data_IF_183992281900
#
_entry.id   IF_183992281900
#
_cell.length_a   1.000
_cell.length_b   1.000
_cell.length_c   1.000
_cell.angle_alpha   90.00
_cell.angle_beta   90.00
_cell.angle_gamma   90.00
#
_symmetry.space_group_name_H-M   'P 1'
#
loop_
_entity.id
_entity.type
_entity.pdbx_description
1 polymer ?
#
# COMPACT_ATOMS: atom_id res chain seq x y z
N UNK A 1 25.09 -26.06 -5.00
CA UNK A 1 24.64 -24.92 -3.90
C UNK A 1 25.91 -23.33 -4.49
N UNK A 2 27.15 -24.07 -4.78
CA UNK A 2 28.12 -22.85 -5.10
C UNK A 2 27.66 -22.18 -6.94
N UNK A 3 27.36 -23.13 -7.53
CA UNK A 3 27.04 -22.51 -8.74
C UNK A 3 25.71 -22.05 -9.00
N UNK A 4 24.80 -21.67 -7.93
CA UNK A 4 23.87 -21.37 -7.98
C UNK A 4 23.80 -19.75 -7.30
N UNK A 5 25.01 -19.65 -6.40
CA UNK A 5 25.43 -18.10 -6.04
C UNK A 5 26.05 -17.21 -6.84
N UNK A 6 26.68 -17.86 -7.94
CA UNK A 6 27.50 -17.39 -8.43
C UNK A 6 26.72 -16.99 -9.89
N UNK A 7 25.66 -17.43 -10.37
CA UNK A 7 24.93 -17.35 -11.65
C UNK A 7 24.03 -16.16 -10.34
N UNK A 8 23.56 -16.15 -8.97
CA UNK A 8 22.47 -14.53 -8.71
C UNK A 8 23.74 -13.76 -8.64
N UNK A 9 24.90 -13.80 -8.25
CA UNK A 9 25.90 -12.99 -8.06
C UNK A 9 25.85 -11.61 -9.61
N UNK A 10 26.38 -12.72 -10.50
CA UNK A 10 26.01 -12.67 -12.27
C UNK A 10 25.13 -11.60 -12.45
N UNK A 11 23.91 -12.00 -12.62
CA UNK A 11 22.50 -10.96 -12.49
C UNK A 11 22.48 -10.35 -11.83
N UNK A 12 22.66 -10.21 -10.59
CA UNK A 12 22.43 -8.95 -10.21
C UNK A 12 23.50 -8.06 -10.44
N UNK A 13 24.40 -8.48 -10.42
CA UNK A 13 25.53 -7.48 -11.57
C UNK A 13 25.41 -6.54 -12.50
N UNK A 14 24.37 -7.39 -13.28
CA UNK A 14 23.69 -6.96 -14.66
C UNK A 14 22.71 -5.96 -14.43
N UNK A 15 22.17 -6.09 -13.51
CA UNK A 15 21.04 -5.09 -13.10
C UNK A 15 22.09 -3.84 -12.35
N UNK A 16 22.65 -3.79 -11.67
CA UNK A 16 23.47 -2.90 -11.27
C UNK A 16 24.25 -2.02 -11.56
N UNK A 17 24.91 -2.93 -13.11
CA UNK A 17 25.90 -2.11 -14.24
C UNK A 17 24.69 -1.03 -14.89
N UNK A 18 23.31 -1.62 -15.35
CA UNK A 18 22.31 -0.87 -15.71
C UNK A 18 21.68 0.41 -14.37
N UNK A 19 22.25 0.43 -13.47
CA UNK A 19 22.16 1.35 -12.45
C UNK A 19 20.57 1.32 -11.57
N UNK A 20 20.93 -0.29 -11.54
CA UNK A 20 19.39 -0.73 -11.06
C UNK A 20 19.77 -0.89 -9.44
N UNK A 21 18.78 -0.70 -7.93
CA UNK A 21 19.32 -1.11 -6.81
C UNK A 21 18.75 -3.15 -6.75
N UNK A 22 19.55 -3.42 -6.38
CA UNK A 22 19.33 -4.79 -6.33
C UNK A 22 19.40 -5.34 -4.83
N UNK A 23 17.88 -6.22 -4.04
CA UNK A 23 18.36 -6.58 -2.75
C UNK A 23 17.80 -8.27 -3.03
N UNK A 24 19.36 -8.70 -2.65
CA UNK A 24 19.15 -10.40 -2.36
C UNK A 24 18.21 -10.88 -1.30
N UNK A 25 16.87 -11.55 -1.30
CA UNK A 25 16.33 -12.10 -0.48
C UNK A 25 16.62 -13.62 -0.23
N UNK A 26 16.47 -14.67 1.48
CA UNK A 26 17.09 -15.45 1.56
C UNK A 26 16.12 -16.51 0.90
N UNK A 27 14.60 -15.90 0.77
CA UNK A 27 13.48 -16.90 -0.11
C UNK A 27 12.49 -16.46 -0.93
N UNK A 28 11.38 -16.94 -1.65
CA UNK A 28 10.45 -16.36 -2.47
C UNK A 28 9.56 -16.48 -1.36
N UNK A 29 9.34 -16.81 -0.32
CA UNK A 29 8.56 -16.57 0.76
C UNK A 29 8.36 -14.85 1.46
N UNK A 30 10.27 -14.97 1.38
CA UNK A 30 10.34 -13.49 1.97
C UNK A 30 10.01 -12.25 1.24
N UNK A 31 10.15 -12.71 -0.07
CA UNK A 31 9.20 -11.63 -1.34
C UNK A 31 8.07 -11.20 -1.42
N UNK A 32 7.68 -12.67 -1.48
CA UNK A 32 6.28 -13.07 -1.26
C UNK A 32 5.34 -12.28 0.13
N UNK A 33 6.09 -12.30 1.04
CA UNK A 33 5.37 -11.05 2.19
C UNK A 33 5.67 -10.12 2.21
N UNK A 34 7.13 -9.38 1.44
CA UNK A 34 7.05 -7.98 1.23
C UNK A 34 6.03 -7.42 -0.18
N UNK A 35 5.96 -8.46 -0.49
CA UNK A 35 5.39 -7.84 -1.87
C UNK A 35 3.35 -8.01 -1.24
N UNK A 36 2.96 -8.97 -0.42
CA UNK A 36 1.64 -8.40 0.10
C UNK A 36 1.36 -7.11 0.97
N UNK A 37 2.83 -6.50 1.67
CA UNK A 37 2.56 -5.24 2.55
C UNK A 37 2.50 -4.11 0.97
N UNK A 38 3.45 -3.91 0.53
CA UNK A 38 4.09 -3.21 -0.27
C UNK A 38 3.43 -3.42 -1.70
N UNK A 39 2.80 -4.04 -2.06
CA UNK A 39 2.56 -3.85 -3.52
C UNK A 39 0.45 -4.77 -3.22
N UNK A 40 0.13 -5.53 -3.01
CA UNK A 40 -0.99 -6.31 -2.50
C UNK A 40 -2.27 -5.52 -1.98
N UNK A 41 -1.62 -5.07 -0.78
CA UNK A 41 -2.39 -4.30 0.07
C UNK A 41 -2.68 -2.38 -0.40
N UNK A 42 -1.56 -2.20 -0.97
CA UNK A 42 -2.17 -0.74 -1.18
C UNK A 42 -2.89 -0.81 -2.43
N UNK A 43 -2.59 -1.31 -3.76
CA UNK A 43 -3.40 -1.96 -5.06
C UNK A 43 -4.62 -2.21 -4.23
N UNK A 44 -5.23 -3.30 -3.30
CA UNK A 44 -6.23 -3.62 -2.82
C UNK A 44 -7.24 -2.55 -2.52
N UNK A 45 -6.13 -1.66 -1.28
CA UNK A 45 -7.02 -0.55 -0.64
C UNK A 45 -7.48 0.26 -1.35
N UNK A 46 -6.87 0.61 -2.72
CA UNK A 46 -7.02 1.47 -3.84
C UNK A 46 -8.23 0.86 -4.44
N UNK A 47 -8.34 -0.32 -4.61
CA UNK A 47 -9.85 -1.11 -5.20
C UNK A 47 -10.76 -1.16 -4.67
N UNK A 48 -10.88 -1.46 -3.26
CA UNK A 48 -11.67 -1.33 -2.40
C UNK A 48 -12.09 0.43 -2.22
N UNK A 49 -11.17 1.52 -2.09
CA UNK A 49 -11.77 2.92 -2.07
C UNK A 49 -12.25 2.90 -3.51
N UNK A 50 -11.79 2.78 -4.34
CA UNK A 50 -13.00 3.24 -5.61
C UNK A 50 -14.53 2.50 -5.56
N UNK A 51 -14.58 0.96 -5.47
CA UNK A 51 -15.45 0.34 -5.66
C UNK A 51 -16.53 1.28 -4.18
N UNK A 52 -16.12 1.67 -3.53
CA UNK A 52 -17.03 2.03 -2.63
C UNK A 52 -17.78 4.04 -3.07
N UNK A 53 -16.96 4.55 -3.81
CA UNK A 53 -17.39 5.62 -4.74
C UNK A 53 -18.05 5.27 -5.65
N UNK A 54 -17.33 4.25 -6.64
CA UNK A 54 -18.64 3.81 -7.50
C UNK A 54 -20.00 4.01 -7.15
N UNK A 55 -20.64 4.10 -6.19
CA UNK A 55 -22.07 4.34 -6.09
C UNK A 55 -22.69 5.75 -5.93
N UNK A 56 -21.32 6.22 -5.90
CA UNK A 56 -22.02 8.38 -6.28
C UNK A 56 -21.29 8.86 -7.65
N UNK A 57 -21.88 10.01 -7.54
CA UNK A 57 -21.62 10.96 -8.38
C UNK A 57 -20.32 11.59 -8.19
N UNK A 58 -18.80 11.06 -9.09
CA UNK A 58 -17.81 10.99 -8.84
C UNK A 58 -17.26 12.42 -9.02
N UNK A 59 -17.79 13.11 -10.30
CA UNK A 59 -17.78 14.89 -10.38
C UNK A 59 -18.10 15.95 -9.20
N UNK A 60 -19.56 15.34 -8.66
CA UNK A 60 -19.67 16.10 -7.53
C UNK A 60 -18.67 15.85 -6.16
N UNK A 61 -18.54 14.84 -6.37
CA UNK A 61 -17.35 14.42 -4.78
C UNK A 61 -16.42 14.59 -4.89
N UNK A 62 -15.57 15.36 -6.43
CA UNK A 62 -14.58 16.23 -6.31
C UNK A 62 -14.67 17.63 -6.29
N UNK A 63 -15.70 17.91 -6.00
CA UNK A 63 -15.63 19.62 -5.77
C UNK A 63 -15.74 19.85 -4.53
N UNK A 64 -15.80 18.44 -3.39
CA UNK A 64 -15.59 18.35 -2.09
C UNK A 64 -14.14 17.71 -1.56
N UNK A 65 -13.72 17.89 -2.51
CA UNK A 65 -12.07 16.79 -2.23
C UNK A 65 -11.25 17.48 -1.81
N UNK A 66 -10.61 17.84 -0.87
CA UNK A 66 -9.02 18.26 -0.41
C UNK A 66 -8.21 17.34 -0.78
N UNK A 67 -6.77 18.12 -0.59
CA UNK A 67 -5.64 17.35 -1.10
C UNK A 67 -5.57 16.02 -1.11
N UNK A 68 -5.52 15.01 -0.03
CA UNK A 68 -5.56 13.73 0.57
C UNK A 68 -6.60 13.20 -0.24
N UNK A 69 -7.99 13.53 -0.62
CA UNK A 69 -8.79 12.96 -1.65
C UNK A 69 -8.18 12.80 -2.78
N UNK A 70 -7.53 13.99 -3.47
CA UNK A 70 -7.37 13.81 -5.08
C UNK A 70 -5.83 13.31 -5.08
N UNK A 71 -5.07 13.18 -4.41
CA UNK A 71 -4.04 12.02 -4.98
C UNK A 71 -4.57 10.70 -4.37
N UNK A 72 -5.61 10.54 -3.59
CA UNK A 72 -5.99 9.01 -3.11
C UNK A 72 -7.23 8.54 -4.33
N UNK A 73 -8.05 9.37 -5.01
CA UNK A 73 -8.21 9.22 -6.32
C UNK A 73 -7.39 8.92 -7.33
N UNK A 74 -6.30 9.57 -7.82
CA UNK A 74 -5.16 9.51 -8.81
C UNK A 74 -4.60 8.04 -8.52
N UNK A 75 -4.28 7.71 -7.34
CA UNK A 75 -3.93 6.08 -7.16
C UNK A 75 -4.47 5.66 -7.02
N UNK A 76 -6.32 5.31 -7.42
CA UNK A 76 -6.87 4.91 -7.66
C UNK A 76 -7.37 4.49 -8.68
N UNK A 77 -7.67 5.43 -9.79
CA UNK A 77 -8.04 6.16 -10.82
C UNK A 77 -6.75 5.27 -12.00
N UNK A 78 -5.43 5.36 -11.47
CA UNK A 78 -4.31 4.70 -11.67
C UNK A 78 -4.38 3.34 -11.80
N UNK A 79 -5.08 2.48 -10.57
CA UNK A 79 -4.90 1.08 -10.50
C UNK A 79 -5.95 0.49 -11.66
N UNK A 80 -7.00 1.25 -11.59
CA UNK A 80 -8.30 1.05 -11.98
C UNK A 80 -8.14 1.05 -13.89
N UNK A 81 -7.43 1.84 -13.96
CA UNK A 81 -6.61 1.89 -15.98
C UNK A 81 -5.92 0.77 -16.27
N UNK A 82 -5.51 -0.02 -15.45
CA UNK A 82 -5.04 -1.39 -16.09
C UNK A 82 -5.70 -3.09 -16.24
N UNK A 83 -5.17 -3.72 -17.08
CA UNK A 83 -5.42 -5.25 -16.69
C UNK A 83 -5.84 -5.33 -15.43
N UNK A 84 -7.72 -6.01 -15.23
CA UNK A 84 -8.20 -5.94 -13.94
C UNK A 84 -7.74 -8.02 -13.35
N UNK A 85 -6.86 -8.52 -14.67
CA UNK A 85 -6.66 -9.78 -14.60
C UNK A 85 -5.29 -9.79 -13.92
N UNK A 86 -4.51 -9.12 -14.50
CA UNK A 86 -2.64 -8.56 -13.64
C UNK A 86 -3.52 -8.35 -11.76
N UNK A 87 -4.31 -6.89 -11.59
CA UNK A 87 -4.43 -6.95 -10.38
C UNK A 87 -5.39 -7.86 -9.81
N UNK A 88 -6.23 -9.10 -10.12
CA UNK A 88 -6.37 -10.16 -9.78
C UNK A 88 -5.70 -11.43 -9.56
N UNK A 89 -4.19 -11.66 -10.54
CA UNK A 89 -3.27 -12.34 -10.04
C UNK A 89 -2.18 -11.92 -8.96
N UNK A 90 -2.05 -10.34 -9.37
CA UNK A 90 -1.90 -9.59 -7.97
C UNK A 90 -1.85 -10.26 -6.64
N UNK A 91 -3.11 -10.03 -6.12
CA UNK A 91 -4.21 -10.25 -5.02
C UNK A 91 -4.18 -12.42 -4.94
N UNK A 92 -4.28 -12.91 -6.20
CA UNK A 92 -4.56 -14.36 -5.36
C UNK A 92 -3.53 -14.82 -5.48
N UNK A 93 -2.54 -14.92 -6.61
CA UNK A 93 -1.06 -15.02 -6.74
C UNK A 93 0.03 -15.50 -5.20
N UNK A 94 -0.38 -14.00 -4.56
CA UNK A 94 0.74 -14.17 -3.52
C UNK A 94 -0.16 -14.54 -2.46
N UNK A 95 0.01 -16.14 -1.50
CA UNK A 95 -0.48 -16.34 -0.36
C UNK A 95 -0.54 -15.79 0.84
N UNK A 96 1.16 -15.25 1.23
CA UNK A 96 1.19 -14.56 2.02
C UNK A 96 0.43 -13.00 1.95
N UNK A 97 -0.31 -12.73 0.96
CA UNK A 97 -1.50 -11.71 1.09
C UNK A 97 -2.60 -11.99 1.28
N UNK A 98 -2.97 -13.25 1.16
CA UNK A 98 -4.49 -13.64 1.82
C UNK A 98 -4.45 -14.15 2.93
N UNK A 99 -3.35 -14.52 4.05
CA UNK A 99 -3.28 -14.17 5.11
C UNK A 99 -3.72 -13.21 5.42
N UNK A 100 -2.87 -12.07 5.03
CA UNK A 100 -2.94 -10.67 5.51
C UNK A 100 -4.26 -10.20 5.57
N UNK A 101 -5.11 -10.43 4.35
CA UNK A 101 -6.54 -10.09 4.24
C UNK A 101 -7.16 -10.38 6.01
N UNK A 102 -6.80 -11.29 6.74
CA UNK A 102 -7.41 -11.34 7.68
C UNK A 102 -7.07 -10.27 8.81
N UNK A 103 -5.81 -10.00 8.88
CA UNK A 103 -5.39 -8.70 9.57
C UNK A 103 -6.10 -7.38 9.43
N UNK A 104 -6.03 -6.70 7.96
CA UNK A 104 -7.09 -6.27 7.18
C UNK A 104 -8.26 -6.30 7.86
N UNK A 105 -9.39 -7.29 7.34
CA UNK A 105 -10.44 -7.44 8.06
C UNK A 105 -10.83 -6.94 9.85
N UNK A 106 -9.83 -7.33 10.34
CA UNK A 106 -9.47 -7.57 11.95
C UNK A 106 -9.44 -5.94 12.09
N UNK A 107 -8.52 -4.82 11.52
CA UNK A 107 -8.12 -3.93 11.77
C UNK A 107 -9.39 -3.04 11.10
N UNK A 108 -9.93 -3.16 10.41
CA UNK A 108 -11.05 -2.49 9.78
C UNK A 108 -12.52 -2.50 10.60
N UNK A 109 -13.24 -3.98 11.62
CA UNK A 109 -13.73 -3.70 12.17
C UNK A 109 -13.65 -3.37 13.63
N UNK A 110 -12.26 -3.21 14.09
CA UNK A 110 -12.12 -2.56 15.51
C UNK A 110 -12.10 -0.87 14.81
N UNK A 111 -11.46 -0.53 14.17
CA UNK A 111 -11.68 1.09 14.07
C UNK A 111 -12.87 1.51 13.29
N UNK A 112 -13.90 0.52 13.09
CA UNK A 112 -15.07 0.83 12.66
C UNK A 112 -16.15 0.88 13.87
N UNK A 113 -16.05 -0.72 14.93
CA UNK A 113 -16.36 -0.31 15.82
C UNK A 113 -16.16 1.09 17.17
N UNK A 114 -15.03 1.44 17.04
CA UNK A 114 -14.68 2.77 17.97
C UNK A 114 -15.37 4.34 16.87
N UNK A 115 -15.51 4.03 15.86
CA UNK A 115 -16.28 5.13 15.06
C UNK A 115 -18.08 4.94 15.97
N UNK A 116 -18.14 4.03 14.77
CA UNK A 116 -19.55 3.71 15.49
C UNK A 116 -20.56 3.94 16.68
N UNK A 117 -19.53 3.25 17.58
CA UNK A 117 -20.24 3.31 19.19
C UNK A 117 -19.90 5.31 19.49
N UNK A 118 -18.92 5.96 19.26
CA UNK A 118 -18.54 7.15 19.58
C UNK A 118 -17.35 6.63 20.37
N UNK A 119 -16.92 5.66 20.42
CA UNK A 119 -15.90 5.59 21.54
C UNK A 119 -14.65 6.22 21.03
N UNK A 120 -14.33 7.18 21.28
CA UNK A 120 -13.14 8.74 21.28
C UNK A 120 -12.34 7.80 21.97
N UNK A 121 -12.35 7.55 23.33
CA UNK A 121 -10.93 6.58 23.81
C UNK A 121 -10.53 6.03 23.02
N UNK A 122 -10.95 4.94 22.19
CA UNK A 122 -10.72 3.58 21.96
C UNK A 122 -10.17 4.21 20.83
N UNK A 123 -11.16 5.43 19.93
CA UNK A 123 -10.12 5.65 18.54
C UNK A 123 -8.82 6.02 18.61
N UNK A 124 -8.44 7.11 19.73
CA UNK A 124 -7.42 7.47 19.97
C UNK A 124 -6.25 6.36 20.44
N UNK A 125 -6.65 6.00 20.96
CA UNK A 125 -5.70 4.75 21.27
C UNK A 125 -5.12 4.02 20.34
N UNK A 126 -5.88 3.69 19.88
CA UNK A 126 -5.51 2.72 18.28
C UNK A 126 -4.65 3.87 17.61
N UNK A 127 -5.06 5.10 17.18
CA UNK A 127 -4.60 6.36 16.52
C UNK A 127 -2.61 6.28 17.16
N UNK A 128 -3.25 6.29 18.34
CA UNK A 128 -1.47 6.44 19.05
C UNK A 128 -0.57 5.17 18.61
N UNK A 129 -1.04 4.43 18.97
CA UNK A 129 -0.66 3.01 19.14
C UNK A 129 -0.03 2.97 17.87
N UNK A 130 -0.58 2.94 16.70
CA UNK A 130 -0.09 2.83 15.23
C UNK A 130 0.95 4.30 14.84
N UNK A 131 0.56 5.33 15.69
CA UNK A 131 1.99 6.30 14.71
C UNK A 131 3.20 6.39 15.97
N UNK A 132 2.86 5.74 17.31
CA UNK A 132 4.15 5.40 17.87
C UNK A 132 4.72 4.10 17.18
N UNK A 133 4.32 3.52 16.69
CA UNK A 133 5.22 2.25 15.71
C UNK A 133 5.51 2.82 14.64
N UNK A 134 4.88 3.14 13.32
CA UNK A 134 4.75 4.13 12.13
C UNK A 134 5.69 5.45 12.49
N UNK A 135 6.01 6.03 13.34
CA UNK A 135 6.75 7.46 13.82
C UNK A 135 8.62 6.60 13.54
N UNK A 136 8.76 5.43 13.80
CA UNK A 136 10.16 5.16 14.03
C UNK A 136 10.44 5.13 12.39
N UNK A 137 10.24 5.20 11.60
CA UNK A 137 10.69 5.46 9.61
C UNK A 137 11.08 6.76 10.38
N UNK A 138 12.39 7.02 10.06
CA UNK A 138 13.46 8.27 10.34
C UNK A 138 12.42 9.41 9.00
N UNK A 139 11.86 8.90 7.85
CA UNK A 139 11.34 10.01 6.83
C UNK A 139 9.72 10.44 7.37
N UNK A 140 9.13 9.69 8.80
CA UNK A 140 7.80 10.16 9.18
C UNK A 140 7.60 11.83 9.56
N UNK A 141 8.76 12.29 10.23
CA UNK A 141 8.54 13.77 10.19
C UNK A 141 8.59 14.95 9.25
N UNK A 142 8.87 14.18 8.29
CA UNK A 142 8.92 15.11 6.71
C UNK A 142 7.55 14.68 6.41
N UNK A 143 7.14 13.54 6.21
CA UNK A 143 5.80 13.07 6.00
C UNK A 143 5.00 14.09 5.10
N UNK A 144 4.36 15.33 5.84
CA UNK A 144 3.70 16.08 5.16
C UNK A 144 4.54 16.91 3.75
N UNK A 145 5.51 17.18 3.90
CA UNK A 145 5.90 18.12 3.08
C UNK A 145 6.33 16.96 1.71
N UNK A 146 6.89 15.56 2.21
CA UNK A 146 7.04 14.92 0.72
C UNK A 146 5.61 14.91 0.41
N UNK A 147 4.45 14.40 0.82
CA UNK A 147 3.25 14.42 0.62
C UNK A 147 2.28 15.98 -0.68
N UNK A 148 2.75 17.19 -0.10
CA UNK A 148 2.72 17.90 -1.20
C UNK A 148 3.72 17.78 -1.83
N UNK A 149 4.76 17.96 -2.12
CA UNK A 149 5.93 17.68 -3.30
C UNK A 149 5.12 16.83 -4.33
N UNK A 150 4.81 15.66 -3.96
CA UNK A 150 3.99 14.37 -4.50
C UNK A 150 2.86 14.63 -5.03
N UNK A 151 1.80 15.53 -4.28
CA UNK A 151 0.20 16.28 -5.13
C UNK A 151 1.10 16.93 -6.34
N UNK A 152 2.35 18.50 -5.66
CA UNK A 152 2.52 19.28 -6.86
C UNK A 152 3.26 18.32 -8.06
N UNK A 153 4.25 17.14 -8.30
CA UNK A 153 4.12 16.62 -9.43
C UNK A 153 3.35 15.92 -10.03
N UNK A 154 1.92 15.57 -9.80
CA UNK A 154 0.89 14.96 -9.96
C UNK A 154 -0.13 15.75 -10.67
N UNK A 155 -0.03 17.01 -10.80
CA UNK A 155 -0.64 18.31 -11.42
C UNK A 155 -0.03 18.90 -12.98
#
# INVERSE_FOLDING_TARGET
VYENIQIVEEMAKMFKEDGGVVHLLKSGEVHDKMMALTLGLPHFLNILFAKVLAGSDIQEVKKFGGTTFTLQLLLAESVLSQDPNLYYAIQNQNPAFKELLSTVLTSLKEMTSAVVQNDKPRFIKHFQETTASISQDPEFSTAYQRFYKALDASQ
#
